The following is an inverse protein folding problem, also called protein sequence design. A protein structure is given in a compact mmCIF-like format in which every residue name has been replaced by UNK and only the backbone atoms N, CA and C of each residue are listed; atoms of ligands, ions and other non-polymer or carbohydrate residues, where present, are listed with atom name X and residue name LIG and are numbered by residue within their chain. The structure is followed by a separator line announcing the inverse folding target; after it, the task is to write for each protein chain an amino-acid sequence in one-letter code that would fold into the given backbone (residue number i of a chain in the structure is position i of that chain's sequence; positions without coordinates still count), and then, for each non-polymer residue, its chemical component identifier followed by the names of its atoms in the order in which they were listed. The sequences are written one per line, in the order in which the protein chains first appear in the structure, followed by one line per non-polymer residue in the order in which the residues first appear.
data_IF_062789431598
#
_entry.id   IF_062789431598
#
_cell.length_a   1.000
_cell.length_b   1.000
_cell.length_c   1.000
_cell.angle_alpha   90.00
_cell.angle_beta   90.00
_cell.angle_gamma   90.00
#
_symmetry.space_group_name_H-M   'P 1'
#
loop_
_entity.id
_entity.type
_entity.pdbx_description
1 polymer ?
#
# COMPACT_ATOMS: atom_id res chain seq x y z
N UNK A 1 28.63 4.70 -1.99
CA UNK A 1 28.06 3.51 -3.15
C UNK A 1 28.61 2.52 -2.59
N UNK A 2 27.50 1.54 -2.51
CA UNK A 2 27.57 -0.14 -2.27
C UNK A 2 27.90 -0.62 -3.24
N UNK A 3 29.24 -1.53 -3.23
CA UNK A 3 29.74 -2.55 -4.05
C UNK A 3 28.67 -3.46 -4.65
N UNK A 4 28.50 -3.29 -5.90
CA UNK A 4 27.71 -4.23 -6.48
C UNK A 4 27.93 -5.45 -7.08
N UNK A 5 27.59 -6.23 -5.71
CA UNK A 5 27.70 -8.13 -6.33
C UNK A 5 27.73 -8.31 -7.73
N UNK A 6 28.99 -8.50 -8.55
CA UNK A 6 28.89 -9.20 -9.93
C UNK A 6 27.96 -10.44 -10.28
N UNK A 7 27.78 -10.75 -9.36
CA UNK A 7 26.87 -12.46 -9.29
C UNK A 7 25.06 -11.84 -8.87
N UNK A 8 25.13 -11.06 -8.62
CA UNK A 8 23.60 -10.46 -8.56
C UNK A 8 23.26 -9.09 -9.61
N UNK A 9 24.21 -8.63 -10.08
CA UNK A 9 24.09 -7.86 -11.73
C UNK A 9 23.85 -9.38 -12.74
N UNK A 10 24.20 -10.56 -12.53
CA UNK A 10 23.93 -11.95 -13.65
C UNK A 10 22.21 -11.48 -13.66
N UNK A 11 21.94 -12.41 -12.67
CA UNK A 11 20.51 -12.73 -12.00
C UNK A 11 19.55 -11.34 -12.43
N UNK A 12 20.05 -10.64 -12.21
CA UNK A 12 18.88 -9.16 -11.79
C UNK A 12 18.75 -9.26 -14.02
N UNK A 13 19.80 -9.24 -14.71
CA UNK A 13 19.93 -9.39 -16.15
C UNK A 13 19.16 -10.86 -16.92
N UNK A 14 19.06 -11.80 -15.98
CA UNK A 14 18.87 -12.93 -16.72
C UNK A 14 17.39 -12.70 -16.11
N UNK A 15 16.71 -12.15 -15.08
CA UNK A 15 15.39 -11.90 -14.87
C UNK A 15 14.88 -10.87 -15.80
N UNK A 16 15.06 -9.98 -16.09
CA UNK A 16 14.74 -8.79 -17.04
C UNK A 16 14.48 -9.57 -18.02
N UNK A 17 15.59 -9.92 -18.66
CA UNK A 17 15.00 -10.87 -20.18
C UNK A 17 14.10 -11.64 -20.20
N UNK A 18 14.26 -12.84 -19.25
CA UNK A 18 13.20 -13.86 -18.85
C UNK A 18 11.63 -12.85 -18.90
N UNK A 19 11.20 -11.83 -18.21
CA UNK A 19 10.78 -11.03 -17.79
C UNK A 19 10.14 -10.07 -19.16
N UNK A 20 11.33 -9.84 -19.64
CA UNK A 20 10.71 -8.93 -21.21
C UNK A 20 9.71 -9.69 -21.94
N UNK A 21 9.97 -11.26 -22.15
CA UNK A 21 9.62 -12.05 -22.87
C UNK A 21 8.21 -12.37 -22.48
N UNK A 22 7.85 -12.65 -21.09
CA UNK A 22 6.71 -12.96 -20.45
C UNK A 22 5.57 -11.66 -20.55
N UNK A 23 6.08 -10.58 -20.56
CA UNK A 23 5.36 -9.21 -21.08
C UNK A 23 5.00 -8.89 -22.12
N UNK A 24 5.74 -9.85 -23.23
CA UNK A 24 5.92 -9.83 -24.92
C UNK A 24 5.64 -8.83 -25.42
N UNK A 25 7.20 -7.62 -24.57
CA UNK A 25 7.47 -6.57 -25.11
C UNK A 25 8.39 -6.81 -26.19
N UNK A 26 8.48 -7.55 -26.58
CA UNK A 26 9.43 -7.62 -27.89
C UNK A 26 8.26 -7.66 -29.21
N UNK A 27 6.92 -7.69 -29.31
CA UNK A 27 6.03 -7.29 -30.31
C UNK A 27 5.73 -6.15 -30.18
N UNK A 28 5.72 -5.79 -31.62
CA UNK A 28 5.39 -4.20 -31.98
C UNK A 28 3.95 -3.20 -31.03
N UNK A 29 3.22 -4.33 -31.14
CA UNK A 29 1.79 -4.22 -30.69
C UNK A 29 1.71 -5.46 -29.46
N UNK A 30 1.42 -4.63 -28.21
CA UNK A 30 0.93 -5.17 -27.09
C UNK A 30 -0.83 -6.03 -27.06
N UNK A 31 -0.54 -6.94 -26.78
CA UNK A 31 -2.17 -7.73 -25.93
C UNK A 31 -3.07 -7.83 -27.57
N UNK A 32 -2.29 -8.41 -28.69
CA UNK A 32 -2.62 -8.55 -30.18
C UNK A 32 -3.41 -7.27 -30.35
N UNK A 33 -2.97 -5.58 -30.03
CA UNK A 33 -4.20 -4.50 -30.02
C UNK A 33 -2.95 -3.63 -31.11
N UNK A 34 -4.03 -2.45 -31.31
CA UNK A 34 -3.00 -1.64 -32.92
C UNK A 34 -2.51 -0.86 -31.87
N UNK A 35 -2.08 -1.01 -30.26
CA UNK A 35 -1.16 -0.13 -29.67
C UNK A 35 -0.14 -0.33 -29.11
N UNK A 36 0.14 0.28 -28.88
CA UNK A 36 1.79 0.16 -28.53
C UNK A 36 2.14 0.04 -26.63
N UNK A 37 3.36 -0.55 -26.17
CA UNK A 37 3.00 0.09 -24.53
C UNK A 37 3.11 1.14 -24.22
N UNK A 38 3.36 2.39 -25.01
CA UNK A 38 3.37 3.39 -24.28
C UNK A 38 2.25 3.75 -24.50
N UNK A 39 1.22 4.13 -25.65
CA UNK A 39 0.08 4.00 -25.87
C UNK A 39 -0.80 3.78 -24.71
N UNK A 40 -0.73 1.83 -24.53
CA UNK A 40 -1.96 1.82 -23.54
C UNK A 40 -1.51 2.45 -21.83
N UNK A 41 -0.18 2.52 -21.80
CA UNK A 41 0.04 3.31 -20.23
C UNK A 41 -0.22 4.35 -20.32
N UNK A 42 -0.30 5.18 -21.61
CA UNK A 42 -0.85 6.70 -21.39
C UNK A 42 -2.33 6.89 -21.25
N UNK A 43 -2.71 5.64 -21.84
CA UNK A 43 -4.39 5.66 -21.58
C UNK A 43 -4.59 4.69 -20.11
N UNK A 44 -3.80 3.88 -19.49
CA UNK A 44 -3.68 4.25 -18.66
C UNK A 44 -3.97 4.56 -17.27
N UNK A 45 -2.91 5.76 -17.36
CA UNK A 45 -2.39 6.59 -16.54
C UNK A 45 -3.37 7.98 -16.25
N UNK A 46 -3.85 7.92 -18.02
CA UNK A 46 -5.22 9.36 -17.89
C UNK A 46 -6.43 8.76 -17.07
N UNK A 47 -6.53 7.38 -17.15
CA UNK A 47 -8.18 6.65 -16.58
C UNK A 47 -7.82 6.32 -15.13
N UNK A 48 -6.39 6.63 -14.82
CA UNK A 48 -6.76 5.92 -12.87
C UNK A 48 -5.98 7.31 -12.17
N UNK A 49 -5.49 8.11 -13.18
CA UNK A 49 -4.60 9.82 -12.31
C UNK A 49 -5.81 10.65 -11.95
N UNK A 50 -6.65 11.01 -11.23
CA UNK A 50 -7.59 12.16 -10.85
C UNK A 50 -6.59 13.22 -11.64
N UNK A 51 -7.19 14.56 -12.32
CA UNK A 51 -6.45 15.53 -12.93
C UNK A 51 -5.90 15.59 -13.32
N UNK A 52 -5.42 14.12 -14.65
CA UNK A 52 -4.48 13.81 -14.92
C UNK A 52 -3.94 14.85 -15.86
N UNK A 53 -2.70 15.41 -16.19
CA UNK A 53 -2.46 16.48 -17.27
C UNK A 53 -1.32 15.84 -18.28
N UNK A 54 -0.47 16.30 -19.13
CA UNK A 54 0.20 16.00 -20.02
C UNK A 54 1.53 16.16 -19.44
N UNK A 55 2.03 16.79 -18.04
CA UNK A 55 2.96 17.11 -17.96
C UNK A 55 3.50 15.70 -16.44
N UNK A 56 1.96 15.44 -15.63
CA UNK A 56 1.68 14.16 -15.09
C UNK A 56 2.12 12.78 -16.10
N UNK A 57 2.05 13.19 -16.95
CA UNK A 57 2.09 11.60 -17.85
C UNK A 57 3.72 11.69 -18.34
N UNK A 58 4.69 13.12 -18.44
CA UNK A 58 5.59 12.72 -18.77
C UNK A 58 6.81 12.33 -17.67
N UNK A 59 6.36 12.85 -16.71
CA UNK A 59 7.08 12.47 -14.97
C UNK A 59 6.46 11.43 -14.45
N UNK A 60 5.31 10.45 -14.49
CA UNK A 60 5.24 9.23 -14.18
C UNK A 60 5.93 8.00 -15.20
N UNK A 61 5.63 8.67 -16.29
CA UNK A 61 6.56 7.22 -17.46
C UNK A 61 7.61 7.81 -17.88
N UNK A 62 8.24 8.98 -17.38
CA UNK A 62 9.70 9.25 -17.86
C UNK A 62 9.74 9.64 -19.63
N UNK A 63 8.98 9.60 -20.22
CA UNK A 63 8.74 9.89 -21.68
C UNK A 63 8.58 11.53 -21.80
N UNK A 64 9.35 12.05 -23.69
CA UNK A 64 9.05 13.41 -23.76
C UNK A 64 8.60 13.77 -24.04
N UNK A 65 8.40 15.20 -23.93
CA UNK A 65 6.91 16.40 -24.27
C UNK A 65 6.95 16.24 -25.93
N UNK A 66 8.02 15.99 -26.70
CA UNK A 66 7.21 15.88 -27.66
C UNK A 66 6.68 14.56 -28.27
N UNK A 67 7.13 13.63 -27.71
CA UNK A 67 6.43 12.70 -27.42
C UNK A 67 5.15 12.15 -27.29
N UNK A 68 4.88 12.74 -26.03
CA UNK A 68 3.40 12.69 -25.09
C UNK A 68 2.54 13.23 -25.87
N UNK A 69 2.88 14.78 -26.20
CA UNK A 69 2.02 15.42 -26.96
C UNK A 69 1.23 14.71 -28.04
N UNK A 70 2.74 14.42 -29.65
CA UNK A 70 2.06 13.62 -30.55
C UNK A 70 0.63 12.19 -30.01
N UNK A 71 1.19 11.69 -29.28
CA UNK A 71 0.32 10.66 -28.77
C UNK A 71 -0.96 11.35 -28.25
N UNK A 72 -0.92 12.35 -27.50
CA UNK A 72 -2.14 12.83 -26.88
C UNK A 72 -3.12 13.06 -28.18
N UNK A 73 -2.69 14.19 -29.15
CA UNK A 73 -2.96 14.79 -30.54
C UNK A 73 -3.30 13.62 -31.52
N UNK A 74 -3.03 12.85 -31.63
CA UNK A 74 -3.41 11.57 -32.03
C UNK A 74 -4.60 11.29 -31.24
N UNK A 75 -5.16 10.80 -30.69
CA UNK A 75 -5.76 10.55 -29.05
C UNK A 75 -7.33 11.52 -29.27
N UNK A 76 -6.69 12.13 -29.74
CA UNK A 76 -8.30 13.50 -29.53
C UNK A 76 -8.47 13.26 -30.70
N UNK A 77 -8.00 13.16 -31.69
CA UNK A 77 -8.32 13.08 -33.30
C UNK A 77 -9.06 11.89 -33.44
N UNK A 78 -8.59 10.59 -32.98
CA UNK A 78 -9.22 9.61 -32.76
C UNK A 78 -10.45 9.62 -31.84
N UNK A 79 -10.84 10.99 -31.41
CA UNK A 79 -11.83 11.10 -30.77
C UNK A 79 -11.36 9.75 -29.14
N UNK A 80 -10.37 9.32 -28.67
CA UNK A 80 -10.16 8.91 -27.94
C UNK A 80 -10.19 9.57 -26.22
N UNK A 81 -10.16 10.79 -26.44
CA UNK A 81 -10.01 11.54 -25.47
C UNK A 81 -10.30 13.23 -25.71
N UNK A 82 -10.15 13.50 -24.50
CA UNK A 82 -10.76 15.26 -24.95
C UNK A 82 -10.04 16.44 -23.85
N UNK A 83 -9.80 17.42 -23.56
CA UNK A 83 -9.47 18.55 -22.71
C UNK A 83 -9.91 19.47 -22.03
N UNK A 84 -9.84 19.12 -20.78
CA UNK A 84 -10.46 20.70 -20.04
C UNK A 84 -9.58 21.21 -19.54
N UNK A 85 -9.97 22.70 -19.65
CA UNK A 85 -8.99 23.49 -18.77
C UNK A 85 -9.22 23.30 -17.23
N UNK A 86 -7.74 23.39 -16.44
CA UNK A 86 -7.40 23.32 -14.89
C UNK A 86 -8.11 24.39 -14.76
N UNK A 87 -9.08 24.70 -13.55
CA UNK A 87 -9.35 25.64 -12.60
C UNK A 87 -8.21 26.11 -12.12
N UNK A 88 -7.38 25.68 -11.92
CA UNK A 88 -6.06 25.85 -10.62
C UNK A 88 -4.91 26.41 -11.89
N UNK A 89 -4.72 26.31 -13.36
CA UNK A 89 -3.59 26.94 -13.70
C UNK A 89 -4.24 26.88 -15.35
N UNK A 90 -4.55 27.89 -15.80
CA UNK A 90 -5.37 28.32 -17.67
C UNK A 90 -4.03 27.68 -18.57
N UNK A 91 -2.80 27.14 -18.21
CA UNK A 91 -1.71 26.92 -19.08
C UNK A 91 -1.66 25.38 -19.29
N UNK A 92 -2.53 24.81 -18.12
CA UNK A 92 -2.64 23.07 -18.43
C UNK A 92 -3.92 23.00 -18.26
N UNK A 93 -3.97 21.86 -18.89
CA UNK A 93 -5.67 21.11 -19.20
C UNK A 93 -5.52 19.42 -19.16
N UNK A 94 -6.59 19.39 -18.06
CA UNK A 94 -6.55 18.16 -17.40
C UNK A 94 -7.17 17.03 -18.84
N UNK A 95 -7.08 15.78 -18.76
CA UNK A 95 -7.18 14.89 -20.12
C UNK A 95 -7.93 13.84 -19.05
N UNK A 96 -9.18 13.56 -20.09
CA UNK A 96 -10.39 12.49 -19.90
C UNK A 96 -10.53 11.72 -20.91
N UNK A 97 -10.67 10.43 -21.00
CA UNK A 97 -10.97 9.70 -22.02
C UNK A 97 -12.64 9.94 -22.22
N UNK A 98 -12.96 10.03 -23.37
CA UNK A 98 -14.53 9.39 -23.89
C UNK A 98 -14.74 8.54 -24.16
N UNK A 99 -15.98 8.46 -23.97
CA UNK A 99 -16.79 6.76 -23.98
C UNK A 99 -16.17 5.76 -24.72
N UNK A 100 -15.98 6.42 -25.85
CA UNK A 100 -15.12 5.92 -27.32
C UNK A 100 -13.76 5.31 -26.68
N UNK A 101 -12.70 5.86 -25.78
CA UNK A 101 -11.40 6.04 -25.56
C UNK A 101 -12.13 4.60 -23.82
N UNK A 102 -12.25 5.06 -23.23
CA UNK A 102 -13.03 4.03 -22.01
C UNK A 102 -13.29 3.10 -22.48
N UNK A 103 -13.41 2.39 -23.53
CA UNK A 103 -14.10 1.22 -24.26
C UNK A 103 -13.18 0.64 -24.85
N UNK A 104 -11.89 1.25 -25.48
CA UNK A 104 -10.76 0.94 -25.91
C UNK A 104 -10.20 0.44 -24.91
N UNK A 105 -9.74 1.26 -23.72
CA UNK A 105 -9.04 0.48 -22.56
C UNK A 105 -9.75 -0.41 -21.88
N UNK A 106 -11.08 -0.08 -21.50
CA UNK A 106 -11.80 -1.60 -21.29
C UNK A 106 -11.09 -3.08 -21.94
N UNK A 107 -10.94 -3.25 -23.15
CA UNK A 107 -10.85 -3.99 -23.90
C UNK A 107 -9.22 -4.07 -23.73
N UNK A 108 -8.44 -3.57 -23.64
CA UNK A 108 -7.17 -3.45 -23.60
C UNK A 108 -6.62 -4.22 -22.12
N UNK A 109 -7.24 -3.64 -21.19
CA UNK A 109 -7.33 -4.27 -19.87
C UNK A 109 -7.62 -5.79 -20.00
N UNK A 110 -9.10 -5.59 -20.37
CA UNK A 110 -9.24 -6.86 -20.33
C UNK A 110 -8.36 -8.44 -20.91
N UNK A 111 -7.80 -7.62 -22.03
CA UNK A 111 -6.43 -8.46 -22.89
C UNK A 111 -5.62 -8.60 -22.01
N UNK A 112 -4.96 -7.99 -21.27
CA UNK A 112 -3.91 -7.77 -20.22
C UNK A 112 -4.31 -8.80 -18.99
N UNK A 113 -5.53 -8.80 -18.44
CA UNK A 113 -5.81 -9.79 -17.40
C UNK A 113 -5.74 -10.92 -18.03
N UNK A 114 -6.62 -11.27 -19.00
CA UNK A 114 -6.65 -12.92 -19.88
C UNK A 114 -5.39 -13.20 -19.99
N UNK A 115 -4.17 -12.53 -20.40
CA UNK A 115 -2.89 -12.72 -20.29
C UNK A 115 -2.44 -13.47 -19.26
N UNK A 116 -2.37 -12.29 -18.34
CA UNK A 116 -2.05 -13.47 -16.72
C UNK A 116 -2.79 -14.45 -16.22
N UNK A 117 -3.93 -14.00 -16.53
CA UNK A 117 -4.58 -15.64 -16.03
C UNK A 117 -3.90 -16.74 -16.70
N UNK A 118 -3.98 -16.90 -18.02
CA UNK A 118 -3.52 -18.04 -18.92
C UNK A 118 -2.26 -18.27 -18.01
N UNK A 119 -0.63 -17.28 -17.86
CA UNK A 119 0.22 -17.60 -17.14
C UNK A 119 0.03 -18.00 -15.83
N UNK A 120 -0.75 -18.03 -15.77
CA UNK A 120 -1.19 -18.50 -13.84
C UNK A 120 -2.34 -20.01 -13.56
N UNK A 121 -2.90 -19.56 -15.10
CA UNK A 121 -3.90 -20.97 -15.20
C UNK A 121 -3.56 -22.59 -14.22
N UNK A 122 -2.20 -22.78 -14.33
CA UNK A 122 -1.58 -24.15 -13.72
C UNK A 122 -0.59 -23.80 -12.59
N UNK A 123 -0.64 -22.28 -11.82
CA UNK A 123 -0.05 -21.87 -10.70
C UNK A 123 -0.69 -22.53 -9.40
N UNK A 124 -0.72 -23.21 -8.57
CA UNK A 124 -1.23 -23.47 -7.42
C UNK A 124 -1.47 -21.79 -6.71
N UNK A 125 -2.57 -22.45 -5.63
CA UNK A 125 -2.99 -20.60 -4.69
C UNK A 125 -1.52 -20.33 -4.09
N UNK A 126 -0.74 -21.27 -3.47
CA UNK A 126 -0.14 -21.01 -2.38
C UNK A 126 1.50 -20.65 -3.67
N UNK A 127 1.35 -21.19 -4.48
CA UNK A 127 2.52 -20.09 -5.26
C UNK A 127 2.32 -19.03 -6.12
N UNK A 128 0.84 -18.93 -6.13
CA UNK A 128 0.26 -17.39 -6.74
C UNK A 128 0.53 -16.84 -5.61
N UNK A 129 0.39 -16.62 -4.71
CA UNK A 129 0.78 -15.77 -2.99
C UNK A 129 2.44 -15.46 -3.13
N UNK A 130 2.69 -16.85 -2.90
CA UNK A 130 4.38 -16.11 -2.97
C UNK A 130 5.00 -15.65 -4.18
N UNK A 131 4.13 -15.76 -5.71
CA UNK A 131 4.87 -14.84 -6.29
C UNK A 131 4.78 -13.34 -6.67
N UNK A 132 3.03 -13.63 -5.94
CA UNK A 132 2.89 -11.60 -6.18
C UNK A 132 3.66 -11.11 -4.66
N UNK A 133 4.33 -11.74 -3.37
CA UNK A 133 5.16 -10.77 -2.80
C UNK A 133 6.20 -11.23 -2.63
N UNK A 134 6.75 -11.73 -3.53
CA UNK A 134 8.17 -11.40 -4.27
C UNK A 134 7.77 -10.60 -5.35
N UNK A 135 6.87 -10.02 -5.97
CA UNK A 135 6.93 -9.02 -6.52
C UNK A 135 6.93 -7.84 -5.87
N UNK A 136 5.97 -7.69 -5.20
CA UNK A 136 6.22 -6.69 -3.74
C UNK A 136 7.45 -6.52 -3.77
N UNK A 137 8.03 -7.43 -3.03
CA UNK A 137 9.41 -7.18 -2.26
C UNK A 137 10.37 -6.77 -3.54
N UNK A 138 10.47 -6.95 -4.74
CA UNK A 138 11.06 -6.42 -5.96
C UNK A 138 10.86 -4.51 -5.98
N UNK A 139 9.34 -4.85 -6.23
CA UNK A 139 8.82 -3.30 -6.45
C UNK A 139 9.36 -2.16 -5.00
N UNK A 140 9.42 -3.10 -4.18
CA UNK A 140 9.73 -2.05 -2.97
C UNK A 140 11.21 -1.77 -3.04
N UNK A 141 11.91 -2.80 -3.25
CA UNK A 141 13.32 -2.25 -3.31
C UNK A 141 13.84 -1.42 -4.09
N UNK A 142 13.54 -1.64 -5.67
CA UNK A 142 13.79 -0.64 -6.75
C UNK A 142 13.32 0.55 -6.78
N UNK A 143 11.65 0.95 -5.80
CA UNK A 143 11.02 2.06 -6.04
C UNK A 143 11.70 2.99 -5.11
N UNK A 144 12.55 2.54 -4.05
CA UNK A 144 13.13 3.49 -3.35
C UNK A 144 14.61 4.29 -3.89
N UNK A 145 15.09 3.24 -4.68
CA UNK A 145 16.07 3.55 -5.43
C UNK A 145 16.27 4.34 -6.41
N UNK A 146 14.61 4.38 -7.29
CA UNK A 146 14.92 4.95 -8.67
C UNK A 146 14.13 6.35 -8.13
N UNK A 147 13.39 6.11 -7.19
CA UNK A 147 12.71 7.56 -6.69
C UNK A 147 12.45 7.93 -5.56
N UNK A 148 13.49 8.31 -5.12
CA UNK A 148 14.11 8.48 -3.45
C UNK A 148 13.09 9.81 -2.96
N UNK A 149 12.76 10.60 -3.55
CA UNK A 149 11.83 11.86 -3.45
C UNK A 149 10.69 11.48 -3.09
N UNK A 150 9.94 10.36 -3.65
CA UNK A 150 8.68 9.93 -3.49
C UNK A 150 8.29 9.45 -2.48
N UNK A 151 9.51 8.21 -1.96
CA UNK A 151 9.56 7.04 -0.88
C UNK A 151 9.42 7.69 0.67
N UNK A 152 9.72 9.01 0.73
CA UNK A 152 9.52 9.45 1.88
C UNK A 152 8.07 9.09 2.50
N UNK A 153 7.85 8.26 3.56
CA UNK A 153 6.75 8.01 4.56
C UNK A 153 6.12 9.60 5.23
N UNK A 154 4.80 9.76 4.78
CA UNK A 154 3.84 10.74 5.03
C UNK A 154 3.22 10.18 6.22
N UNK A 155 3.15 10.42 7.39
CA UNK A 155 2.09 10.13 8.11
C UNK A 155 0.98 11.31 8.41
N UNK A 156 -0.58 10.86 7.58
CA UNK A 156 -1.80 11.65 8.22
C UNK A 156 -2.63 11.44 9.26
N UNK A 157 -3.13 12.29 9.86
CA UNK A 157 -3.55 11.87 11.41
C UNK A 157 -5.36 12.30 11.18
N UNK A 158 -6.09 12.16 10.27
CA UNK A 158 -7.01 11.59 9.62
C UNK A 158 -7.80 10.50 9.01
N UNK A 159 -8.95 9.60 9.03
CA UNK A 159 -8.75 8.96 8.39
C UNK A 159 -10.58 9.15 7.99
N UNK A 160 -11.21 8.44 6.81
CA UNK A 160 -12.39 7.97 6.47
C UNK A 160 -12.97 6.54 6.33
N UNK A 161 -14.15 6.89 6.51
CA UNK A 161 -14.94 5.38 6.37
C UNK A 161 -14.12 3.97 5.42
N UNK A 162 -13.44 4.61 4.07
CA UNK A 162 -12.95 3.58 3.44
C UNK A 162 -11.56 3.12 3.91
N UNK A 163 -11.21 3.99 4.81
CA UNK A 163 -9.93 3.60 5.58
C UNK A 163 -10.05 2.61 6.23
N UNK A 164 -11.13 2.63 7.34
CA UNK A 164 -11.57 1.41 8.22
C UNK A 164 -11.22 0.20 7.23
N UNK A 165 -12.19 0.07 6.07
CA UNK A 165 -12.19 -0.80 6.11
C UNK A 165 -10.71 -1.43 5.51
N UNK A 166 -10.21 -0.98 4.71
CA UNK A 166 -8.50 -1.27 4.13
C UNK A 166 -8.15 -1.80 6.18
N UNK A 167 -8.07 -0.61 6.90
CA UNK A 167 -7.46 -1.76 7.66
C UNK A 167 -7.92 -2.98 8.66
N UNK A 168 -9.26 -2.82 8.32
CA UNK A 168 -9.85 -4.51 9.03
C UNK A 168 -9.06 -5.55 8.09
N UNK A 169 -8.96 -5.00 6.36
CA UNK A 169 -8.74 -5.79 5.65
C UNK A 169 -7.66 -6.20 5.70
N UNK A 170 -6.87 -5.03 5.87
CA UNK A 170 -5.28 -5.63 6.07
C UNK A 170 -4.76 -5.81 7.00
N UNK A 171 -5.63 -5.95 8.17
CA UNK A 171 -5.31 -6.75 9.74
C UNK A 171 -5.81 -8.00 9.68
N UNK A 172 -7.01 -8.78 8.76
CA UNK A 172 -7.40 -9.65 8.32
C UNK A 172 -6.93 -10.40 7.54
N UNK A 173 -5.99 -9.93 6.51
CA UNK A 173 -4.96 -10.73 5.53
C UNK A 173 -3.65 -10.77 6.69
N UNK A 174 -3.50 -9.70 7.31
CA UNK A 174 -2.11 -9.91 7.89
C UNK A 174 -1.82 -11.17 8.99
N UNK A 175 -2.86 -11.01 9.65
CA UNK A 175 -2.78 -12.27 11.09
C UNK A 175 -3.74 -13.42 10.39
N UNK A 176 -4.23 -13.70 9.15
CA UNK A 176 -4.92 -15.19 8.72
C UNK A 176 -3.92 -15.94 7.74
N UNK A 177 -2.67 -14.79 7.33
CA UNK A 177 -1.14 -15.35 6.84
C UNK A 177 -0.04 -15.74 7.32
N UNK A 178 0.18 -14.73 8.52
CA UNK A 178 1.41 -14.60 9.72
C UNK A 178 0.60 -16.00 10.59
N UNK A 179 -0.18 -15.96 11.12
CA UNK A 179 -0.74 -16.62 12.22
C UNK A 179 -1.66 -17.98 12.19
N UNK A 180 -2.08 -17.87 11.18
CA UNK A 180 -3.59 -18.47 10.78
C UNK A 180 -4.84 -18.53 11.70
N UNK A 181 -5.42 -17.00 12.00
CA UNK A 181 -6.40 -16.55 12.60
C UNK A 181 -8.04 -17.19 12.07
N UNK A 182 -8.61 -17.65 12.41
CA UNK A 182 -9.86 -17.81 11.92
C UNK A 182 -10.77 -16.74 12.06
N UNK A 183 -11.98 -16.73 11.11
CA UNK A 183 -12.78 -15.79 11.37
C UNK A 183 -13.02 -15.14 11.87
N UNK A 184 -13.09 -15.10 13.40
CA UNK A 184 -13.55 -14.58 15.27
C UNK A 184 -12.86 -13.58 14.71
N UNK A 185 -11.45 -13.48 14.30
CA UNK A 185 -10.77 -11.92 14.63
C UNK A 185 -10.95 -10.62 13.37
N UNK A 186 -12.20 -11.23 12.87
CA UNK A 186 -12.69 -10.28 12.15
C UNK A 186 -13.87 -9.32 12.50
N UNK A 187 -14.77 -10.64 13.33
CA UNK A 187 -15.57 -10.23 14.43
C UNK A 187 -14.86 -9.02 15.42
N UNK A 188 -14.14 -9.66 15.99
CA UNK A 188 -13.47 -8.93 17.09
C UNK A 188 -13.05 -7.80 16.74
N UNK A 189 -12.43 -7.38 15.45
CA UNK A 189 -11.81 -5.90 14.20
C UNK A 189 -13.08 -5.28 14.76
N UNK A 190 -13.75 -6.25 13.45
CA UNK A 190 -15.50 -5.30 13.87
C UNK A 190 -15.85 -4.61 14.53
N UNK A 191 -16.01 -5.29 16.29
CA UNK A 191 -16.70 -4.77 17.18
C UNK A 191 -15.71 -3.63 17.85
N UNK A 192 -14.12 -3.84 17.78
CA UNK A 192 -13.44 -2.55 18.25
C UNK A 192 -13.37 -1.18 17.25
N UNK A 193 -13.71 -1.26 15.85
CA UNK A 193 -13.94 -0.06 15.46
C UNK A 193 -15.54 0.19 16.05
N UNK A 194 -16.32 -0.14 16.79
CA UNK A 194 -17.41 0.40 17.50
C UNK A 194 -17.23 1.43 18.56
N UNK A 195 -16.17 1.29 19.19
CA UNK A 195 -15.79 2.19 19.94
C UNK A 195 -15.48 3.49 19.86
N UNK A 196 -15.15 4.25 21.26
CA UNK A 196 -15.03 6.05 21.11
C UNK A 196 -13.80 5.94 20.42
N UNK A 197 -13.32 6.29 18.83
CA UNK A 197 -12.23 6.30 18.78
C UNK A 197 -11.44 7.80 19.09
N UNK A 198 -10.31 7.84 19.24
CA UNK A 198 -9.82 9.11 19.61
C UNK A 198 -9.34 10.10 18.15
N UNK A 199 -8.36 9.03 17.75
CA UNK A 199 -7.80 9.30 16.25
C UNK A 199 -7.34 8.07 15.71
N UNK A 200 -6.85 7.87 14.36
CA UNK A 200 -6.19 6.99 13.47
C UNK A 200 -4.96 7.50 12.72
N UNK A 201 -4.11 7.27 13.00
CA UNK A 201 -2.83 7.48 12.12
C UNK A 201 -2.75 6.39 10.77
N UNK A 202 -2.25 6.73 9.61
CA UNK A 202 -2.22 6.04 8.36
C UNK A 202 -0.80 6.77 7.60
N UNK A 203 0.43 5.97 7.81
CA UNK A 203 1.40 6.07 7.43
C UNK A 203 1.16 5.50 5.85
N UNK A 204 2.14 6.70 4.60
CA UNK A 204 1.40 6.59 3.02
C UNK A 204 3.16 6.91 2.94
N UNK A 205 3.21 6.08 1.91
CA UNK A 205 4.51 6.20 1.25
C UNK A 205 3.88 5.80 -0.48
N UNK A 206 4.54 6.63 -1.49
CA UNK A 206 4.21 6.79 -2.95
C UNK A 206 2.75 6.33 -2.87
N UNK A 207 1.88 7.05 -1.77
CA UNK A 207 0.34 6.68 -2.31
C UNK A 207 0.22 5.35 -1.99
N UNK A 208 0.84 4.85 -1.17
CA UNK A 208 0.30 3.57 -0.73
C UNK A 208 0.39 3.17 0.99
N UNK A 209 -0.54 2.48 1.41
CA UNK A 209 -0.51 2.15 2.57
C UNK A 209 0.78 1.57 3.15
N UNK A 210 1.09 1.96 4.10
CA UNK A 210 2.65 2.08 4.76
C UNK A 210 2.44 1.23 6.65
N UNK A 211 1.26 1.48 7.13
CA UNK A 211 0.97 1.20 7.92
C UNK A 211 -0.20 1.75 9.01
N UNK A 212 -0.53 1.54 9.86
CA UNK A 212 -1.57 2.95 10.48
C UNK A 212 -0.82 2.68 12.63
N UNK A 213 -1.99 3.09 12.78
CA UNK A 213 -1.78 2.72 14.35
C UNK A 213 -3.00 3.65 14.80
N UNK A 214 -4.29 3.22 16.00
CA UNK A 214 -5.01 4.09 16.57
C UNK A 214 -5.25 4.22 17.75
N UNK A 215 -6.11 5.13 18.75
CA UNK A 215 -5.85 5.15 19.67
C UNK A 215 -7.73 5.91 20.05
N UNK A 216 -8.07 4.30 21.26
CA UNK A 216 -9.27 4.50 21.46
C UNK A 216 -9.29 4.99 23.17
N UNK A 217 -10.58 6.11 23.26
CA UNK A 217 -10.77 6.53 24.41
C UNK A 217 -10.92 5.32 25.51
N UNK A 218 -10.39 5.04 26.76
CA UNK A 218 -11.22 4.28 27.95
C UNK A 218 -11.39 5.25 28.97
N UNK A 219 -10.88 6.20 29.24
CA UNK A 219 -11.62 7.28 30.07
C UNK A 219 -10.36 8.18 29.70
N UNK A 220 -10.99 9.63 30.94
CA UNK A 220 -11.03 11.02 30.30
C UNK A 220 -9.04 11.04 30.04
N UNK A 221 -8.61 10.09 30.76
CA UNK A 221 -7.36 10.33 31.41
C UNK A 221 -6.21 8.75 30.58
N UNK A 222 -7.14 8.09 29.85
CA UNK A 222 -6.94 6.75 29.71
C UNK A 222 -6.66 6.60 27.98
N UNK A 223 -5.77 6.33 27.40
CA UNK A 223 -6.31 5.53 26.26
C UNK A 223 -5.97 4.14 25.75
N UNK A 224 -6.45 3.83 24.81
CA UNK A 224 -5.84 2.72 24.33
C UNK A 224 -5.56 2.75 22.98
N UNK A 225 -3.72 1.41 23.02
CA UNK A 225 -3.31 1.90 21.52
C UNK A 225 -3.87 0.20 21.01
N UNK A 226 -4.47 0.67 19.52
CA UNK A 226 -5.51 -0.53 18.72
C UNK A 226 -4.84 -0.59 17.31
N UNK A 227 -5.08 -1.45 16.86
CA UNK A 227 -4.82 -1.74 15.55
C UNK A 227 -3.27 -1.10 14.59
N UNK A 228 -2.43 -1.53 15.57
CA UNK A 228 -1.10 -1.07 15.02
C UNK A 228 -0.67 -2.63 14.35
N UNK A 229 -0.16 -1.54 12.92
CA UNK A 229 0.06 -2.77 12.07
C UNK A 229 0.88 -2.10 10.69
N UNK A 230 2.06 -2.50 10.38
CA UNK A 230 3.56 -1.94 9.30
C UNK A 230 3.17 -3.35 8.61
N UNK A 231 2.40 -2.78 7.08
CA UNK A 231 2.63 -3.56 5.71
C UNK A 231 3.91 -3.77 5.88
N UNK A 232 4.25 -5.60 5.24
CA UNK A 232 5.25 -6.09 5.47
C UNK A 232 6.45 -5.62 4.38
N UNK A 233 5.91 -4.83 3.05
CA UNK A 233 6.94 -4.03 2.11
C UNK A 233 7.22 -3.46 2.52
N UNK A 234 7.27 -2.30 4.16
CA UNK A 234 7.53 -1.72 4.15
C UNK A 234 8.34 -1.59 5.88
N UNK A 235 8.26 -3.10 6.02
CA UNK A 235 9.02 -3.09 7.19
C UNK A 235 10.74 -2.78 7.49
N UNK A 236 10.97 -2.51 8.57
CA UNK A 236 12.56 -2.18 8.75
C UNK A 236 12.68 -1.10 8.29
N UNK A 237 11.98 -0.13 8.00
CA UNK A 237 11.42 1.14 7.65
C UNK A 237 11.28 2.53 8.50
N UNK A 238 12.27 2.14 10.01
CA UNK A 238 11.31 2.79 11.25
C UNK A 238 9.80 3.18 11.13
N UNK A 239 9.04 2.77 10.28
CA UNK A 239 7.49 3.36 10.05
C UNK A 239 7.04 3.07 11.48
N UNK A 240 7.39 1.92 12.15
CA UNK A 240 6.28 1.81 13.72
C UNK A 240 7.41 2.83 14.51
N UNK A 241 8.17 2.56 14.62
CA UNK A 241 8.47 3.85 15.48
C UNK A 241 8.26 5.49 15.08
N UNK A 242 7.75 5.28 14.07
CA UNK A 242 7.44 6.63 13.82
C UNK A 242 5.77 7.10 13.73
N UNK A 243 4.92 6.16 13.78
CA UNK A 243 3.71 5.95 14.12
C UNK A 243 3.48 6.11 15.45
N UNK A 244 4.27 4.86 16.74
CA UNK A 244 4.18 5.22 17.78
C UNK A 244 5.37 6.86 18.33
N UNK A 245 6.01 7.13 17.63
CA UNK A 245 6.27 8.56 18.28
C UNK A 245 5.13 9.58 17.74
N UNK A 246 4.72 9.88 16.91
CA UNK A 246 3.87 10.46 16.57
C UNK A 246 1.96 10.42 17.76
N UNK A 247 2.15 9.18 17.38
CA UNK A 247 0.89 8.69 18.63
C UNK A 247 0.51 9.04 19.95
N UNK A 248 2.43 9.03 20.74
CA UNK A 248 2.51 9.32 21.75
C UNK A 248 3.01 10.90 22.47
N UNK A 249 3.48 11.51 21.11
CA UNK A 249 3.68 13.28 20.98
C UNK A 249 2.24 13.74 21.00
N UNK A 250 1.04 13.30 20.50
CA UNK A 250 0.06 13.46 20.48
C UNK A 250 -0.48 13.11 21.91
N UNK A 251 -0.18 12.22 22.68
CA UNK A 251 -1.10 11.85 23.69
C UNK A 251 -0.60 12.82 25.17
N UNK A 252 0.70 13.24 24.89
CA UNK A 252 1.22 14.36 25.92
C UNK A 252 0.76 15.65 25.54
N UNK A 253 0.52 16.46 24.16
CA UNK A 253 0.11 17.36 23.37
C UNK A 253 -1.58 17.38 24.53
N UNK A 254 -2.17 16.31 24.60
CA UNK A 254 -3.32 16.15 24.62
C UNK A 254 -3.43 15.85 26.19
N UNK A 255 -2.52 15.88 26.98
CA UNK A 255 -2.27 15.71 28.71
C UNK A 255 -3.08 14.14 29.17
N UNK A 256 -2.74 13.28 28.12
CA UNK A 256 -3.48 11.74 28.70
C UNK A 256 -2.51 11.78 29.47
N UNK A 257 -2.88 10.38 30.66
CA UNK A 257 -1.93 9.98 31.53
C UNK A 257 -0.93 9.43 31.29
N UNK A 258 -1.85 8.23 30.77
CA UNK A 258 -1.48 6.92 30.61
C UNK A 258 -2.15 6.35 29.08
N UNK A 259 -1.51 5.48 28.08
CA UNK A 259 -1.64 4.70 26.93
C UNK A 259 -1.67 3.19 27.80
N UNK A 260 -2.09 2.21 27.16
CA UNK A 260 -2.08 0.55 27.07
C UNK A 260 -2.34 0.46 25.96
N UNK A 261 -2.24 -1.13 25.51
CA UNK A 261 -2.21 -1.74 24.94
C UNK A 261 -2.12 -3.62 25.27
N UNK A 262 -3.40 -4.45 24.50
CA UNK A 262 -3.68 -5.79 24.62
C UNK A 262 -2.86 -6.23 23.23
N UNK A 263 -2.30 -7.43 23.30
CA UNK A 263 -1.39 -8.22 22.51
C UNK A 263 -1.56 -9.45 23.30
N UNK A 264 -1.13 -10.52 22.02
CA UNK A 264 -1.05 -12.26 22.57
C UNK A 264 0.24 -12.64 22.04
N UNK A 265 0.67 -13.80 23.23
CA UNK A 265 1.74 -14.55 22.99
C UNK A 265 2.33 -14.44 21.72
N UNK A 266 1.92 -15.05 20.98
CA UNK A 266 2.05 -15.40 19.63
C UNK A 266 2.67 -13.59 18.88
N UNK A 267 2.60 -12.84 19.33
CA UNK A 267 2.95 -11.28 18.73
C UNK A 267 4.27 -11.21 19.20
N UNK A 268 5.29 -11.71 19.91
CA UNK A 268 6.61 -11.79 20.47
C UNK A 268 7.62 -10.75 19.58
N UNK A 269 7.36 -10.90 18.24
CA UNK A 269 8.12 -9.36 17.66
C UNK A 269 7.59 -8.01 17.64
N UNK A 270 6.22 -7.80 18.79
CA UNK A 270 6.69 -6.32 18.62
C UNK A 270 6.67 -5.71 20.29
N UNK A 271 6.75 -6.86 21.02
CA UNK A 271 7.57 -6.48 22.69
C UNK A 271 9.05 -5.88 22.25
N UNK A 272 10.08 -5.98 21.30
CA UNK A 272 10.81 -5.03 21.48
C UNK A 272 10.43 -3.86 21.36
N UNK A 273 9.76 -3.22 20.85
CA UNK A 273 9.61 -2.06 20.12
C UNK A 273 8.45 -1.75 21.32
N UNK A 274 7.53 -1.85 22.03
CA UNK A 274 6.90 -1.52 22.65
C UNK A 274 7.98 -1.15 24.34
N UNK A 275 8.91 -1.68 24.47
CA UNK A 275 10.14 -1.87 25.44
C UNK A 275 10.97 -0.52 24.92
N UNK A 276 10.76 -0.37 23.84
CA UNK A 276 11.75 0.49 23.31
C UNK A 276 10.99 1.87 23.56
N UNK A 277 9.87 2.01 23.53
CA UNK A 277 8.68 3.20 23.61
C UNK A 277 8.63 3.18 24.92
N UNK A 278 9.04 2.40 26.00
CA UNK A 278 8.52 2.51 27.53
C UNK A 278 7.37 1.88 28.03
N UNK A 279 6.52 1.31 27.42
CA UNK A 279 5.67 0.51 28.19
C UNK A 279 6.59 -0.66 28.67
N UNK A 280 5.26 -0.95 29.65
CA UNK A 280 5.83 -2.27 30.17
C UNK A 280 4.72 -3.34 30.44
N UNK A 281 4.95 -4.39 30.16
CA UNK A 281 4.09 -5.54 30.68
C UNK A 281 3.22 -5.85 32.55
N UNK A 282 2.19 -5.28 32.63
CA UNK A 282 1.45 -5.11 33.64
C UNK A 282 0.39 -6.10 33.83
N UNK A 283 0.15 -7.33 33.07
CA UNK A 283 -1.17 -7.86 32.84
C UNK A 283 -0.63 -9.10 32.35
N UNK A 284 -1.12 -10.00 32.36
CA UNK A 284 -1.11 -11.36 31.53
C UNK A 284 -2.32 -12.60 32.08
N UNK A 285 -2.84 -12.76 30.95
CA UNK A 285 -4.14 -13.60 31.26
C UNK A 285 -3.83 -15.10 31.21
N UNK A 286 -4.76 -16.09 31.94
CA UNK A 286 -4.45 -17.28 31.52
C UNK A 286 -5.04 -17.47 29.40
N UNK A 287 -4.25 -18.59 29.73
CA UNK A 287 -4.71 -19.05 27.48
C UNK A 287 -5.79 -19.29 27.86
N UNK A 288 -6.52 -18.59 26.65
CA UNK A 288 -7.43 -18.84 26.20
C UNK A 288 -8.01 -19.45 24.77
N UNK A 289 -9.08 -19.81 24.09
CA UNK A 289 -9.59 -20.29 23.15
C UNK A 289 -9.77 -18.79 22.35
N UNK A 290 -9.17 -18.43 21.44
CA UNK A 290 -9.01 -16.52 20.74
C UNK A 290 -8.27 -17.25 19.05
N UNK A 291 -9.47 -17.03 18.32
CA UNK A 291 -9.20 -16.99 16.97
C UNK A 291 -8.60 -18.48 16.18
N UNK A 292 -9.22 -19.13 17.03
CA UNK A 292 -9.57 -20.81 16.85
C UNK A 292 -8.07 -21.54 17.07
N UNK A 293 -7.46 -20.55 17.94
CA UNK A 293 -6.03 -21.04 18.79
C UNK A 293 -6.02 -20.92 20.53
N UNK A 294 -5.05 -21.44 21.17
CA UNK A 294 -4.98 -21.37 22.00
C UNK A 294 -4.01 -19.71 22.21
N UNK A 295 -4.56 -18.87 22.98
CA UNK A 295 -3.45 -17.83 22.86
C UNK A 295 -3.14 -17.07 24.60
N UNK A 296 -2.36 -16.47 24.94
CA UNK A 296 -2.10 -15.80 26.44
C UNK A 296 -2.30 -14.25 26.27
N UNK A 297 -3.27 -13.66 26.33
CA UNK A 297 -3.38 -12.11 26.07
C UNK A 297 -2.55 -11.61 27.16
N UNK A 298 -1.86 -10.04 26.59
CA UNK A 298 -0.60 -9.49 27.46
C UNK A 298 -0.85 -8.27 27.41
N UNK A 299 -1.04 -7.53 28.32
CA UNK A 299 -1.31 -5.90 28.60
C UNK A 299 0.20 -5.48 29.13
N UNK A 300 0.32 -4.41 28.30
CA UNK A 300 1.09 -3.40 28.31
C UNK A 300 0.97 -1.43 28.71
N UNK A 301 1.54 -1.04 29.58
CA UNK A 301 1.02 0.01 29.89
C UNK A 301 2.34 0.68 29.99
N UNK A 302 2.30 2.12 29.62
CA UNK A 302 3.14 3.27 29.95
C UNK A 302 2.46 4.60 30.74
N UNK A 303 3.02 5.22 31.37
CA UNK A 303 2.34 6.48 32.40
C UNK A 303 3.28 7.65 31.29
N UNK A 304 2.55 8.68 31.39
CA UNK A 304 2.96 9.73 30.07
C UNK A 304 3.07 11.22 31.52
N UNK A 305 4.18 11.04 31.88
CA UNK A 305 4.96 12.08 32.75
C UNK A 305 4.88 12.98 32.06
#
# INVERSE_FOLDING_TARGET
MTEVDRSITLEFRKFNRFYTNVLGFLNEHIYDSPFSLTETRILFEIKNTSHCTAKILQDTLGLDRGYVSRIIKRFEKENMLYKEKSEEDSRNHYLYLTGFGETIYKKLEAKANQQIEYMLEHVDAKSQEKLAAAMETIECILSEQLSPKESAVSIRDYYISDDIKMIIEKQRLFYKEAHGWDHTFLDYLLETFDADIEKIWIAESAGRFAGCVGLVKHDDRTVQLRWFLVDSAFRGRGIGSSLLRTLMDYCREMKFERIFLWTVSSMAEARPLYEKFGFRLTEVKDEAPLWGQRLQEERWDIELA
#
